data_IF_343639457511
#
_entry.id   IF_343639457511
#
_cell.length_a   1.000
_cell.length_b   1.000
_cell.length_c   1.000
_cell.angle_alpha   90.00
_cell.angle_beta   90.00
_cell.angle_gamma   90.00
#
_symmetry.space_group_name_H-M   'P 1'
#
loop_
_entity.id
_entity.type
_entity.pdbx_description
1 polymer ?
#
# COMPACT_ATOMS: atom_id res chain seq x y z
N UNK A 1 -30.34 11.22 1.13
CA UNK A 1 -28.91 11.29 1.15
C UNK A 1 -27.98 10.97 0.28
N UNK A 2 -27.73 11.76 -1.01
CA UNK A 2 -26.53 11.12 -2.23
C UNK A 2 -24.97 11.12 -2.13
N UNK A 3 -24.26 10.52 -1.44
CA UNK A 3 -23.37 10.63 -1.57
C UNK A 3 -22.29 10.86 -2.76
N UNK A 4 -22.18 12.59 -2.70
CA UNK A 4 -21.31 13.10 -4.01
C UNK A 4 -19.69 12.62 -3.94
N UNK A 5 -19.15 12.30 -4.74
CA UNK A 5 -18.01 11.59 -5.45
C UNK A 5 -17.18 12.95 -5.81
N UNK A 6 -16.21 13.42 -4.86
CA UNK A 6 -15.22 14.48 -5.58
C UNK A 6 -14.25 13.91 -6.32
N UNK A 7 -14.38 14.17 -7.26
CA UNK A 7 -13.01 13.16 -8.06
C UNK A 7 -11.48 13.49 -7.62
N UNK A 8 -11.29 14.29 -7.12
CA UNK A 8 -9.59 14.69 -6.73
C UNK A 8 -10.08 15.73 -4.90
N UNK A 9 -9.75 14.82 -4.42
CA UNK A 9 -9.35 15.72 -2.89
C UNK A 9 -8.12 16.53 -2.70
N UNK A 10 -8.65 17.54 -2.52
CA UNK A 10 -6.83 18.43 -2.17
C UNK A 10 -6.19 17.56 -1.06
N UNK A 11 -6.20 16.64 -0.30
CA UNK A 11 -6.02 15.95 0.27
C UNK A 11 -4.94 15.27 -0.23
N UNK A 12 -5.15 14.78 -1.86
CA UNK A 12 -4.69 13.32 -2.20
C UNK A 12 -2.98 14.39 -3.15
N UNK A 13 -3.27 16.03 -3.19
CA UNK A 13 -2.16 16.62 -3.92
C UNK A 13 -1.20 16.90 -2.55
N UNK A 14 -0.44 16.31 -1.80
CA UNK A 14 -0.12 16.56 -0.72
C UNK A 14 1.74 15.31 -1.21
N UNK A 15 2.52 16.52 -1.66
CA UNK A 15 3.84 15.92 -1.48
C UNK A 15 4.63 15.14 -1.33
N UNK A 16 4.42 15.15 0.25
CA UNK A 16 5.37 14.03 0.93
C UNK A 16 4.04 14.07 2.31
N UNK A 17 4.53 12.60 2.58
CA UNK A 17 4.02 11.89 3.74
C UNK A 17 4.71 11.47 4.65
N UNK A 18 4.99 11.83 6.05
CA UNK A 18 5.43 11.04 7.04
C UNK A 18 5.00 10.66 8.50
N UNK A 19 5.04 9.77 8.64
CA UNK A 19 4.14 9.56 10.30
C UNK A 19 5.46 9.18 11.24
N UNK A 20 5.36 9.90 12.30
CA UNK A 20 5.77 10.31 13.43
C UNK A 20 5.34 8.56 14.00
N UNK A 21 6.54 7.73 14.56
CA UNK A 21 6.40 6.38 15.47
C UNK A 21 6.86 6.73 17.15
N UNK A 22 6.86 7.40 17.32
CA UNK A 22 7.36 7.58 18.57
C UNK A 22 5.84 7.37 20.00
N UNK A 23 4.89 7.54 19.28
CA UNK A 23 3.48 6.88 20.65
C UNK A 23 3.57 5.19 20.17
N UNK A 24 3.92 4.94 19.14
CA UNK A 24 4.00 3.64 19.16
C UNK A 24 4.93 2.61 19.70
N UNK A 25 6.15 3.23 19.91
CA UNK A 25 7.44 2.85 20.29
C UNK A 25 7.23 2.63 21.70
N UNK A 26 6.85 4.04 22.31
CA UNK A 26 6.91 4.27 24.16
C UNK A 26 5.69 3.27 24.30
N UNK A 27 4.49 3.31 23.96
CA UNK A 27 3.35 2.25 24.36
C UNK A 27 3.44 1.27 23.87
N UNK A 28 3.61 0.44 22.46
CA UNK A 28 3.53 -0.79 22.53
C UNK A 28 5.09 -1.43 22.00
N UNK A 29 5.71 -0.56 22.61
CA UNK A 29 7.44 -1.39 22.19
C UNK A 29 7.59 -1.51 21.04
N UNK A 30 6.97 -1.43 20.14
CA UNK A 30 6.83 -1.67 18.64
C UNK A 30 7.59 -0.14 17.69
N UNK A 31 8.24 -0.98 16.89
CA UNK A 31 8.80 -0.21 15.37
C UNK A 31 8.64 -1.21 14.28
N UNK A 32 8.41 -0.51 12.89
CA UNK A 32 8.33 -0.94 11.65
C UNK A 32 9.70 -1.39 11.61
N UNK A 33 9.86 -2.97 11.17
CA UNK A 33 11.12 -3.59 10.84
C UNK A 33 11.30 -4.06 9.15
N UNK A 34 10.52 -3.45 8.44
CA UNK A 34 10.43 -4.11 6.95
C UNK A 34 10.86 -2.59 6.15
N UNK A 35 11.89 -2.66 5.69
CA UNK A 35 12.25 -1.42 5.05
C UNK A 35 11.39 -0.99 3.75
N UNK A 36 10.87 -0.31 3.11
CA UNK A 36 10.12 0.35 2.13
C UNK A 36 10.20 -1.18 1.01
N UNK A 37 11.97 -1.35 0.56
CA UNK A 37 12.58 -1.73 -0.71
C UNK A 37 12.02 -3.05 -0.57
N UNK A 38 12.30 -3.72 0.52
CA UNK A 38 11.39 -5.04 1.33
C UNK A 38 10.32 -5.10 0.98
N UNK A 39 9.29 -4.43 1.57
CA UNK A 39 8.27 -4.39 1.41
C UNK A 39 7.76 -4.28 0.39
N UNK A 40 8.22 -3.73 -0.92
CA UNK A 40 7.53 -3.61 -2.33
C UNK A 40 7.84 -5.20 -2.72
N UNK A 41 9.05 -5.63 -2.67
CA UNK A 41 9.92 -7.32 -2.52
C UNK A 41 9.02 -7.58 -2.57
N UNK A 42 8.25 -8.04 -1.35
CA UNK A 42 7.33 -8.45 -0.99
C UNK A 42 5.64 -8.85 -1.47
N UNK A 43 5.56 -7.53 -1.51
CA UNK A 43 4.24 -7.24 -2.33
C UNK A 43 4.28 -7.38 -3.61
N UNK A 44 5.12 -7.64 -4.55
CA UNK A 44 5.39 -7.95 -5.71
C UNK A 44 5.40 -9.61 -6.06
N UNK A 45 5.67 -10.10 -5.44
CA UNK A 45 6.39 -11.40 -5.22
C UNK A 45 5.36 -12.29 -5.06
N UNK A 46 3.79 -11.44 -3.86
CA UNK A 46 2.46 -12.05 -3.77
C UNK A 46 1.50 -11.97 -5.05
N UNK A 47 1.91 -10.27 -5.36
CA UNK A 47 1.08 -10.10 -6.76
C UNK A 47 1.41 -11.19 -7.71
N UNK A 48 2.60 -11.42 -7.94
CA UNK A 48 2.19 -12.29 -9.23
C UNK A 48 2.43 -13.72 -8.97
N UNK A 49 2.52 -14.38 -7.53
CA UNK A 49 1.95 -15.71 -7.04
C UNK A 49 0.29 -15.79 -7.43
N UNK A 50 -0.11 -14.73 -7.14
CA UNK A 50 -2.09 -14.63 -7.45
C UNK A 50 -2.48 -13.85 -8.64
N UNK A 51 -1.43 -13.55 -9.28
CA UNK A 51 -1.56 -13.32 -10.93
C UNK A 51 -0.88 -14.12 -11.84
N UNK A 52 -1.23 -15.10 -11.50
CA UNK A 52 -0.35 -16.36 -12.33
C UNK A 52 -1.40 -16.12 -13.59
N UNK A 53 -0.71 -15.72 -14.93
CA UNK A 53 -1.63 -14.83 -15.60
C UNK A 53 -3.14 -15.98 -16.77
N UNK A 54 -4.08 -15.07 -16.76
CA UNK A 54 -5.26 -15.35 -17.80
C UNK A 54 -4.53 -15.34 -18.95
N UNK A 55 -3.41 -14.74 -19.08
CA UNK A 55 -2.73 -14.96 -20.64
C UNK A 55 -2.57 -16.28 -21.02
N UNK A 56 -2.89 -17.57 -20.15
CA UNK A 56 -2.91 -18.90 -20.48
C UNK A 56 -4.22 -19.34 -21.27
N UNK A 57 -5.22 -18.28 -20.76
CA UNK A 57 -6.70 -18.22 -21.16
C UNK A 57 -7.22 -18.02 -22.34
N UNK A 58 -6.63 -16.76 -22.96
CA UNK A 58 -6.99 -15.87 -24.21
C UNK A 58 -6.06 -16.53 -25.57
N UNK A 59 -5.66 -18.35 -25.60
CA UNK A 59 -5.24 -18.54 -26.63
C UNK A 59 -5.63 -19.90 -26.73
N UNK A 60 -7.41 -20.24 -26.69
CA UNK A 60 -7.44 -21.23 -27.42
C UNK A 60 -8.65 -21.30 -27.90
#
# INVERSE_FOLDING_TARGET
>A
MTASHTDRRDVDNIRRRVVNIEKTRRALRWVPEVTLEEGLKRTVEWQRARTTPAAARAGA
#
